data_IF_826378427510
#
_entry.id   IF_826378427510
#
_cell.length_a   1.000
_cell.length_b   1.000
_cell.length_c   1.000
_cell.angle_alpha   90.00
_cell.angle_beta   90.00
_cell.angle_gamma   90.00
#
_symmetry.space_group_name_H-M   'P 1'
#
loop_
_entity.id
_entity.type
_entity.pdbx_description
1 polymer ?
#
# COMPACT_ATOMS: atom_id res chain seq x y z
N UNK A 1 16.62 -9.41 -63.12
CA UNK A 1 16.90 -10.10 -62.19
C UNK A 1 17.12 -9.29 -61.12
N UNK A 2 16.67 -8.99 -59.95
CA UNK A 2 17.59 -8.63 -58.60
C UNK A 2 16.50 -6.99 -58.67
N UNK A 3 15.64 -6.57 -57.97
CA UNK A 3 15.58 -5.70 -56.30
C UNK A 3 14.49 -5.78 -55.71
N UNK A 4 13.70 -6.94 -55.50
CA UNK A 4 12.96 -6.98 -54.31
C UNK A 4 13.46 -7.01 -53.21
N UNK A 5 13.92 -5.86 -52.21
CA UNK A 5 14.31 -6.47 -51.10
C UNK A 5 14.12 -4.51 -50.35
N UNK A 6 13.65 -4.77 -49.39
CA UNK A 6 13.36 -4.00 -48.49
C UNK A 6 11.99 -3.23 -48.49
N UNK A 7 10.94 -3.78 -47.86
CA UNK A 7 9.50 -3.52 -46.99
C UNK A 7 9.42 -4.66 -46.44
N UNK A 8 10.10 -4.74 -45.28
CA UNK A 8 10.16 -5.24 -44.14
C UNK A 8 9.96 -4.21 -42.93
N UNK A 9 8.64 -3.64 -42.96
CA UNK A 9 8.05 -2.41 -41.96
C UNK A 9 8.29 -3.61 -40.73
N UNK A 10 8.87 -3.48 -40.08
CA UNK A 10 9.41 -3.83 -38.45
C UNK A 10 8.07 -3.66 -37.58
N UNK A 11 7.13 -4.23 -37.39
CA UNK A 11 5.86 -4.56 -36.13
C UNK A 11 6.76 -5.17 -35.41
N UNK A 12 7.49 -4.06 -34.71
CA UNK A 12 7.90 -4.65 -32.97
C UNK A 12 6.19 -4.83 -32.60
N UNK A 13 6.28 -6.11 -31.95
CA UNK A 13 4.81 -6.38 -31.14
C UNK A 13 5.28 -5.65 -30.12
N UNK A 14 4.29 -4.34 -29.64
CA UNK A 14 4.80 -3.77 -28.45
C UNK A 14 4.38 -4.91 -27.42
N UNK A 15 4.81 -5.68 -26.80
CA UNK A 15 4.68 -6.52 -25.68
C UNK A 15 4.71 -5.67 -24.30
N UNK A 16 3.36 -5.64 -24.42
CA UNK A 16 2.80 -5.41 -23.01
C UNK A 16 3.77 -5.86 -22.43
N UNK A 17 4.17 -5.67 -21.22
CA UNK A 17 5.09 -6.61 -20.40
C UNK A 17 4.11 -6.40 -19.05
N UNK A 18 3.62 -7.87 -18.64
CA UNK A 18 2.66 -7.97 -17.37
C UNK A 18 3.36 -6.66 -16.17
N UNK A 19 2.49 -6.07 -16.09
CA UNK A 19 2.73 -4.78 -14.96
C UNK A 19 2.49 -5.79 -13.41
N UNK A 20 3.16 -6.65 -13.27
CA UNK A 20 2.83 -7.57 -12.02
C UNK A 20 2.78 -6.53 -11.13
N UNK A 21 1.85 -6.26 -10.34
CA UNK A 21 1.50 -5.72 -8.57
C UNK A 21 2.86 -5.76 -8.12
N UNK A 22 3.97 -4.52 -7.56
CA UNK A 22 4.90 -4.70 -6.89
C UNK A 22 4.14 -5.30 -5.46
N UNK A 23 4.74 -6.28 -5.06
CA UNK A 23 4.55 -6.75 -3.89
C UNK A 23 5.26 -6.30 -2.36
N UNK A 24 5.33 -6.05 -1.54
CA UNK A 24 6.74 -5.51 -0.65
C UNK A 24 7.94 -6.86 -0.46
N UNK A 25 8.42 -7.16 -0.93
CA UNK A 25 9.31 -7.80 -0.62
C UNK A 25 10.19 -7.67 1.09
N UNK A 26 10.26 -9.10 1.72
CA UNK A 26 10.98 -9.10 3.17
C UNK A 26 9.71 -7.96 4.02
N UNK A 27 8.61 -8.59 3.85
CA UNK A 27 7.65 -7.94 4.89
C UNK A 27 8.15 -8.42 6.47
N UNK A 28 7.98 -9.61 6.29
CA UNK A 28 8.54 -10.25 7.56
C UNK A 28 9.58 -10.64 7.97
N UNK A 29 11.03 -9.74 7.30
CA UNK A 29 12.33 -9.57 7.35
C UNK A 29 12.40 -8.20 8.30
N UNK A 30 12.90 -8.07 9.53
CA UNK A 30 12.92 -7.27 10.38
C UNK A 30 14.53 -6.68 10.46
N UNK A 31 14.60 -5.46 10.53
CA UNK A 31 16.67 -5.26 10.61
C UNK A 31 16.60 -3.75 11.77
N UNK A 32 16.95 -4.66 12.91
CA UNK A 32 17.23 -3.34 14.47
C UNK A 32 18.73 -3.23 14.56
N UNK A 33 19.16 -2.64 14.95
CA UNK A 33 20.34 -1.62 15.28
C UNK A 33 20.74 -2.53 16.71
N UNK A 34 21.35 -2.97 16.87
CA UNK A 34 22.02 -3.59 18.37
C UNK A 34 23.64 -3.34 18.73
N UNK A 35 23.46 -3.15 19.88
CA UNK A 35 24.74 -2.33 20.70
C UNK A 35 26.19 -3.72 20.76
N UNK A 36 25.56 -4.85 20.70
CA UNK A 36 26.63 -5.76 20.74
C UNK A 36 25.98 -6.88 20.92
N UNK A 37 26.66 -8.33 20.37
CA UNK A 37 25.99 -9.16 20.34
C UNK A 37 25.95 -10.17 21.70
N UNK A 38 26.17 -9.49 22.71
CA UNK A 38 25.52 -10.19 24.02
C UNK A 38 24.04 -10.54 24.26
N UNK A 39 23.81 -11.28 24.95
CA UNK A 39 22.49 -12.01 25.15
C UNK A 39 21.43 -11.28 24.90
N UNK A 40 22.03 -10.19 26.26
CA UNK A 40 20.64 -9.23 26.73
C UNK A 40 20.19 -8.33 25.86
N UNK A 41 21.46 -8.01 24.89
CA UNK A 41 21.50 -6.46 23.93
C UNK A 41 20.28 -7.47 22.66
N UNK A 42 20.68 -8.70 22.25
CA UNK A 42 20.18 -9.55 21.57
C UNK A 42 18.73 -9.59 21.33
N UNK A 43 17.80 -9.78 23.29
CA UNK A 43 17.16 -10.01 23.58
C UNK A 43 16.40 -9.09 23.12
N UNK A 44 16.84 -7.69 23.89
CA UNK A 44 16.48 -6.38 23.25
C UNK A 44 15.77 -6.13 22.00
N UNK A 45 17.16 -6.61 21.37
CA UNK A 45 16.54 -5.92 19.65
C UNK A 45 15.44 -7.04 19.44
N UNK A 46 15.87 -8.47 19.72
CA UNK A 46 14.58 -9.31 18.87
C UNK A 46 13.36 -8.85 19.70
N UNK A 47 13.05 -8.45 20.97
CA UNK A 47 11.62 -7.40 21.14
C UNK A 47 11.25 -6.01 20.31
N UNK A 48 12.29 -5.00 20.03
CA UNK A 48 11.77 -4.03 18.98
C UNK A 48 11.47 -4.76 17.33
N UNK A 49 12.33 -5.98 17.38
CA UNK A 49 11.73 -6.22 15.92
C UNK A 49 10.78 -7.08 15.53
N UNK A 50 10.20 -7.62 16.96
CA UNK A 50 8.47 -7.97 17.18
C UNK A 50 7.78 -7.15 17.04
N UNK A 51 8.25 -6.00 17.80
CA UNK A 51 7.65 -4.65 17.36
C UNK A 51 6.62 -3.82 16.65
N UNK A 52 8.01 -3.70 15.76
CA UNK A 52 8.44 -3.53 14.25
C UNK A 52 7.82 -4.18 13.08
N UNK A 53 7.69 -5.67 13.52
CA UNK A 53 6.85 -6.56 12.44
C UNK A 53 5.23 -6.32 13.02
N UNK A 54 5.10 -6.23 14.68
CA UNK A 54 3.56 -5.67 14.59
C UNK A 54 3.27 -4.52 14.26
N UNK A 55 3.84 -3.65 13.94
CA UNK A 55 3.16 -1.65 13.46
C UNK A 55 3.27 -2.15 11.92
N UNK A 56 4.37 -3.13 11.46
CA UNK A 56 4.29 -3.37 10.04
C UNK A 56 2.95 -3.70 9.42
N UNK A 57 2.36 -4.97 10.08
CA UNK A 57 1.71 -5.51 9.82
C UNK A 57 0.41 -5.23 10.11
N UNK A 58 0.21 -4.23 10.62
CA UNK A 58 -1.01 -3.53 11.49
C UNK A 58 -1.03 -1.94 11.23
N UNK A 59 -0.16 -1.48 10.68
CA UNK A 59 -0.18 -0.45 10.08
C UNK A 59 -0.33 1.03 10.69
N UNK A 60 -0.58 0.74 12.32
CA UNK A 60 -0.82 1.83 13.34
C UNK A 60 0.23 1.03 14.77
N UNK A 61 0.67 2.26 15.43
CA UNK A 61 1.75 1.91 16.54
C UNK A 61 0.83 1.34 17.54
N UNK A 62 -0.52 1.73 17.51
CA UNK A 62 -1.22 1.07 18.79
C UNK A 62 -1.60 -0.15 19.00
N UNK A 63 -1.18 -0.56 17.82
CA UNK A 63 -1.24 -2.57 17.92
C UNK A 63 -0.33 -3.10 18.79
N UNK A 64 0.46 -2.11 19.62
CA UNK A 64 1.27 -3.15 20.39
C UNK A 64 0.72 -2.39 21.83
N UNK A 65 -0.58 -1.81 21.81
CA UNK A 65 -1.11 -1.86 23.50
C UNK A 65 -2.41 -2.87 23.26
N UNK A 66 -2.52 -3.84 22.40
CA UNK A 66 -2.95 -5.07 22.02
C UNK A 66 -2.61 -5.46 23.38
N UNK A 67 -3.23 -5.75 24.47
CA UNK A 67 -2.91 -7.37 25.62
C UNK A 67 -2.78 -8.47 25.58
N UNK A 68 -3.73 -8.82 24.64
CA UNK A 68 -3.44 -10.67 23.64
C UNK A 68 -2.24 -10.37 22.93
N UNK A 69 -1.55 -9.26 22.82
CA UNK A 69 -0.20 -9.63 22.70
C UNK A 69 1.14 -9.98 23.86
N UNK A 70 0.51 -9.54 24.97
CA UNK A 70 1.65 -9.94 26.10
C UNK A 70 2.25 -10.87 26.59
N UNK A 71 1.41 -11.90 25.98
CA UNK A 71 2.37 -13.27 25.67
C UNK A 71 3.80 -13.34 24.95
N UNK A 72 3.07 -13.28 23.81
CA UNK A 72 4.18 -12.87 22.60
C UNK A 72 5.25 -11.98 22.98
N UNK A 73 4.85 -10.96 23.53
CA UNK A 73 5.90 -10.07 23.42
C UNK A 73 6.96 -10.52 24.98
N UNK A 74 7.00 -11.65 25.83
CA UNK A 74 7.51 -11.90 26.46
C UNK A 74 8.82 -12.99 26.13
N UNK A 75 8.26 -13.76 24.89
CA UNK A 75 8.44 -14.89 23.80
C UNK A 75 8.65 -14.56 22.46
N UNK A 76 9.37 -13.61 21.91
CA UNK A 76 9.34 -13.32 20.48
C UNK A 76 9.76 -14.17 19.38
N UNK A 77 11.22 -15.13 20.52
CA UNK A 77 11.23 -16.16 19.40
C UNK A 77 10.68 -17.40 19.38
N UNK A 78 9.11 -17.65 19.65
CA UNK A 78 8.33 -18.72 18.96
C UNK A 78 7.78 -17.89 17.44
N UNK A 79 8.21 -16.58 17.12
CA UNK A 79 7.57 -16.18 15.82
C UNK A 79 8.67 -16.37 15.07
N UNK A 80 9.88 -16.58 15.39
CA UNK A 80 10.99 -16.05 14.73
C UNK A 80 11.55 -17.70 13.93
N UNK A 81 11.82 -17.59 12.82
CA UNK A 81 12.07 -18.88 11.85
C UNK A 81 13.85 -18.79 12.04
N UNK A 82 14.73 -17.51 11.67
CA UNK A 82 15.91 -17.42 11.73
C UNK A 82 16.36 -16.06 12.50
N UNK A 83 17.19 -15.58 12.57
CA UNK A 83 18.36 -14.71 12.91
C UNK A 83 19.72 -14.77 12.43
N UNK A 84 19.97 -13.59 12.31
CA UNK A 84 21.59 -13.37 11.76
C UNK A 84 21.93 -11.51 11.85
N UNK A 85 23.30 -11.55 12.34
CA UNK A 85 23.88 -10.33 12.59
C UNK A 85 24.54 -10.41 10.92
N UNK A 86 24.48 -8.02 10.72
CA UNK A 86 25.19 -7.78 9.80
C UNK A 86 25.58 -6.42 10.07
N UNK A 87 26.62 -6.37 10.28
CA UNK A 87 27.52 -5.54 11.08
C UNK A 87 26.91 -4.56 12.75
N UNK A 88 26.39 -3.92 12.53
CA UNK A 88 25.77 -2.93 13.95
C UNK A 88 24.19 -3.79 14.39
N UNK A 89 23.56 -4.59 13.26
CA UNK A 89 22.41 -4.99 13.55
C UNK A 89 22.15 -6.26 13.48
N UNK A 90 20.94 -6.65 13.99
CA UNK A 90 20.22 -7.73 13.96
C UNK A 90 19.02 -8.41 12.50
N UNK A 91 19.19 -8.96 11.75
CA UNK A 91 18.31 -9.07 11.16
C UNK A 91 17.20 -10.30 11.65
N UNK A 92 16.59 -10.26 11.50
CA UNK A 92 15.32 -11.79 12.07
C UNK A 92 14.30 -11.90 11.23
N UNK A 93 14.50 -12.80 10.72
CA UNK A 93 13.12 -13.35 9.94
C UNK A 93 12.13 -13.73 10.64
N UNK A 94 10.73 -13.60 10.76
CA UNK A 94 9.84 -13.97 11.50
C UNK A 94 9.13 -15.23 10.30
N UNK A 95 8.32 -16.14 10.85
CA UNK A 95 7.46 -17.42 10.36
C UNK A 95 6.54 -16.29 9.75
N UNK A 96 6.14 -16.21 8.16
CA UNK A 96 4.77 -15.47 8.39
C UNK A 96 3.73 -15.82 8.67
N UNK A 97 3.01 -17.24 8.45
CA UNK A 97 2.33 -17.92 8.71
C UNK A 97 1.70 -18.01 10.43
N UNK A 98 3.09 -17.85 11.17
CA UNK A 98 3.01 -18.28 12.54
C UNK A 98 2.49 -16.67 12.67
N UNK A 99 3.23 -15.98 12.21
CA UNK A 99 3.54 -14.80 12.66
C UNK A 99 1.56 -13.81 12.67
N UNK A 100 1.26 -14.48 11.37
CA UNK A 100 0.05 -13.67 11.03
C UNK A 100 -1.10 -14.65 11.90
N UNK A 101 -1.07 -15.53 11.93
CA UNK A 101 -1.84 -16.25 12.78
C UNK A 101 -1.94 -15.57 14.40
N UNK A 102 -1.09 -15.71 14.94
CA UNK A 102 -0.81 -15.45 15.95
C UNK A 102 -1.35 -13.91 16.35
N UNK A 103 -1.57 -12.64 15.26
CA UNK A 103 -1.87 -11.73 15.20
C UNK A 103 -3.60 -11.73 14.91
N UNK A 104 -3.67 -12.57 14.19
CA UNK A 104 -5.13 -12.22 13.85
C UNK A 104 -6.45 -13.28 14.64
N UNK A 105 -5.21 -14.22 15.70
CA UNK A 105 -6.17 -14.63 17.03
C UNK A 105 -6.12 -13.20 18.13
N UNK A 106 -5.13 -12.16 18.08
CA UNK A 106 -5.05 -11.29 19.35
C UNK A 106 -5.80 -10.67 18.89
N UNK A 107 -6.75 -10.34 17.67
CA UNK A 107 -7.79 -9.43 17.23
C UNK A 107 -7.30 -8.08 16.41
N UNK A 108 -5.64 -8.21 16.22
CA UNK A 108 -5.17 -7.44 15.30
C UNK A 108 -5.87 -7.16 13.74
N UNK A 109 -6.27 -6.15 12.99
CA UNK A 109 -5.78 -5.77 11.79
C UNK A 109 -4.75 -5.98 10.83
N UNK A 110 -4.93 -7.04 10.14
CA UNK A 110 -3.54 -7.18 9.18
C UNK A 110 -3.62 -6.24 8.06
N UNK A 111 -2.80 -5.54 7.36
CA UNK A 111 -2.24 -5.24 6.12
C UNK A 111 -1.31 -6.13 5.76
N UNK A 112 -1.49 -6.75 4.38
CA UNK A 112 -1.26 -7.53 3.70
C UNK A 112 -0.36 -7.02 2.58
N UNK A 113 0.65 -8.19 2.12
CA UNK A 113 2.03 -7.35 1.00
C UNK A 113 1.67 -6.52 0.01
N UNK A 114 0.25 -6.69 -0.59
CA UNK A 114 -0.04 -6.04 -1.44
C UNK A 114 -0.22 -3.85 -1.11
N UNK A 115 0.61 -3.53 -0.96
CA UNK A 115 0.42 -1.90 -0.64
C UNK A 115 0.56 -0.56 -1.93
N UNK A 116 0.15 0.10 -1.08
CA UNK A 116 0.69 1.48 -2.34
C UNK A 116 1.93 1.46 -2.61
N UNK A 117 2.45 1.35 -3.77
CA UNK A 117 3.83 2.49 -4.16
C UNK A 117 3.67 3.98 -3.78
N UNK A 118 4.59 4.25 -3.39
CA UNK A 118 4.40 5.73 -2.91
C UNK A 118 5.55 6.14 -3.70
N UNK A 119 5.55 7.46 -3.78
CA UNK A 119 6.47 7.92 -5.15
C UNK A 119 6.81 9.49 -3.85
N UNK A 120 7.57 9.15 -3.27
CA UNK A 120 8.25 10.06 -2.20
C UNK A 120 8.78 11.13 -2.83
N UNK A 121 8.71 12.43 -3.14
CA UNK A 121 9.64 13.98 -3.61
C UNK A 121 9.61 14.52 -2.22
N UNK A 122 11.09 14.45 -1.92
CA UNK A 122 11.83 14.04 -0.17
C UNK A 122 12.43 15.63 -0.64
N UNK A 123 12.69 17.12 -0.30
CA UNK A 123 13.52 17.80 -0.49
C UNK A 123 13.76 18.37 0.27
N UNK A 124 15.15 18.11 0.98
CA UNK A 124 15.88 18.97 2.15
C UNK A 124 16.35 20.17 1.76
N UNK A 125 15.68 20.95 2.53
CA UNK A 125 16.12 22.47 2.45
C UNK A 125 17.16 23.28 3.70
N UNK A 126 18.21 23.87 3.54
CA UNK A 126 19.03 24.19 4.28
C UNK A 126 19.40 25.59 4.24
N UNK A 127 20.08 26.50 4.88
CA UNK A 127 20.63 27.75 4.64
C UNK A 127 21.30 28.15 3.15
N UNK A 128 22.10 26.50 2.37
CA UNK A 128 22.40 27.11 1.43
C UNK A 128 21.32 26.79 0.10
N UNK A 129 20.43 26.59 0.29
CA UNK A 129 19.33 26.49 -0.83
C UNK A 129 18.56 24.79 -0.32
N UNK A 130 17.46 24.55 -1.54
CA UNK A 130 16.71 23.21 -1.61
C UNK A 130 17.17 22.33 -1.98
N UNK A 131 17.47 20.82 -2.03
CA UNK A 131 17.63 19.80 -2.98
C UNK A 131 16.75 19.13 -2.76
N UNK A 132 16.36 18.16 -3.80
CA UNK A 132 15.39 16.90 -4.15
C UNK A 132 16.24 15.49 -3.88
N UNK A 133 15.72 14.70 -3.00
CA UNK A 133 16.88 13.46 -2.56
C UNK A 133 16.45 12.70 -4.31
N UNK A 134 17.66 12.33 -4.50
CA UNK A 134 17.92 11.45 -5.55
C UNK A 134 17.60 9.74 -5.95
N UNK A 135 16.48 9.21 -6.12
CA UNK A 135 17.20 7.97 -6.12
C UNK A 135 18.37 7.17 -5.83
N UNK A 136 19.25 7.68 -6.57
CA UNK A 136 20.69 6.55 -6.76
C UNK A 136 21.94 7.99 -5.96
N UNK A 137 21.46 8.22 -4.94
CA UNK A 137 21.94 9.65 -3.59
C UNK A 137 22.24 8.96 -2.70
N UNK A 138 23.32 9.12 -2.08
CA UNK A 138 23.31 8.85 -0.66
C UNK A 138 22.73 9.38 0.54
N UNK A 139 22.05 10.49 0.65
CA UNK A 139 20.74 10.76 1.07
C UNK A 139 19.61 10.03 0.84
N UNK A 140 19.25 9.23 0.17
CA UNK A 140 17.96 8.16 -0.14
C UNK A 140 18.07 7.18 0.88
N UNK A 141 19.30 6.60 1.30
CA UNK A 141 19.73 5.76 1.85
C UNK A 141 18.73 5.81 3.29
N UNK A 142 18.43 6.63 4.00
CA UNK A 142 17.81 6.70 5.50
C UNK A 142 16.07 7.05 5.18
N UNK A 143 15.79 7.80 3.83
CA UNK A 143 14.64 7.08 3.43
C UNK A 143 13.89 5.43 2.48
N UNK A 144 14.69 4.90 2.21
CA UNK A 144 14.90 3.25 2.15
C UNK A 144 14.64 2.58 3.53
N UNK A 145 15.60 3.15 3.99
CA UNK A 145 16.31 2.11 5.46
C UNK A 145 14.72 2.70 5.89
N UNK A 146 13.82 3.71 6.44
CA UNK A 146 12.25 4.01 7.00
C UNK A 146 11.29 3.10 6.51
N UNK A 147 11.43 3.53 4.94
CA UNK A 147 10.55 2.71 4.51
C UNK A 147 10.67 1.06 4.21
N UNK A 148 11.46 0.74 4.35
CA UNK A 148 11.62 -0.77 4.89
C UNK A 148 10.69 -1.11 6.08
N UNK A 149 11.78 -0.20 7.23
CA UNK A 149 11.29 -0.19 8.20
C UNK A 149 9.91 -0.58 8.54
N UNK A 150 9.19 0.41 7.75
CA UNK A 150 7.63 0.66 8.03
C UNK A 150 6.78 -0.20 6.97
N UNK A 151 7.59 -0.88 6.04
CA UNK A 151 6.87 -1.78 5.10
C UNK A 151 6.64 -1.29 4.85
N UNK A 152 7.01 -0.12 3.85
CA UNK A 152 5.78 0.80 2.39
C UNK A 152 7.11 0.59 1.29
N UNK A 153 6.14 0.23 0.54
CA UNK A 153 7.24 0.04 -1.14
C UNK A 153 7.21 1.74 -1.44
N UNK A 154 8.44 2.13 -1.38
CA UNK A 154 8.90 3.82 -1.53
C UNK A 154 9.60 3.74 -3.05
N UNK A 155 9.60 4.83 -4.01
CA UNK A 155 9.87 5.04 -4.78
C UNK A 155 10.63 6.44 -4.74
N UNK A 156 11.90 6.62 -5.27
CA UNK A 156 12.46 8.22 -5.08
C UNK A 156 12.62 8.30 -6.61
N UNK A 157 12.23 9.93 -7.10
CA UNK A 157 12.40 10.86 -8.41
C UNK A 157 14.23 10.31 -8.17
N UNK A 158 14.77 10.21 -9.99
CA UNK A 158 15.95 10.25 -9.97
C UNK A 158 16.21 11.61 -9.94
N UNK A 159 16.24 12.46 -9.45
CA UNK A 159 16.77 14.09 -9.23
C UNK A 159 17.32 14.55 -10.51
N UNK A 160 16.48 14.22 -11.05
CA UNK A 160 17.26 14.96 -12.81
C UNK A 160 16.94 16.47 -12.50
N UNK A 161 17.39 17.05 -13.65
CA UNK A 161 17.38 18.31 -13.79
C UNK A 161 15.73 18.97 -14.36
N UNK A 162 15.10 18.32 -14.72
CA UNK A 162 13.45 18.55 -14.79
C UNK A 162 12.79 18.50 -13.73
N UNK A 163 13.60 17.39 -12.59
CA UNK A 163 12.64 16.53 -11.33
C UNK A 163 12.88 18.40 -10.86
N UNK A 164 14.42 18.41 -10.63
CA UNK A 164 14.95 19.51 -9.64
C UNK A 164 14.22 21.04 -10.05
N UNK A 165 13.64 21.33 -10.73
CA UNK A 165 13.47 22.25 -11.38
C UNK A 165 12.19 22.96 -11.09
N UNK A 166 11.22 21.20 -10.63
CA UNK A 166 9.59 21.35 -10.04
C UNK A 166 9.58 21.45 -8.69
N UNK A 167 10.71 20.35 -8.04
CA UNK A 167 10.70 20.15 -6.66
C UNK A 167 11.29 21.55 -6.07
N UNK A 168 10.14 22.55 -5.57
CA UNK A 168 10.58 23.83 -4.97
C UNK A 168 9.29 23.78 -3.23
N UNK A 169 9.90 24.28 -2.56
CA UNK A 169 9.78 24.61 -1.31
C UNK A 169 7.98 24.69 -1.23
N UNK A 170 7.56 25.55 -2.35
CA UNK A 170 6.17 26.04 -2.69
C UNK A 170 5.28 25.13 -3.16
N UNK A 171 5.52 24.23 -4.49
CA UNK A 171 5.15 23.09 -5.14
C UNK A 171 5.33 21.76 -3.69
N UNK A 172 5.97 21.64 -2.77
CA UNK A 172 5.97 20.05 -1.69
C UNK A 172 5.16 21.09 -0.85
N UNK A 173 4.31 22.02 -0.34
CA UNK A 173 3.51 22.23 0.79
C UNK A 173 2.42 22.70 0.13
N UNK A 174 2.25 22.37 -1.51
CA UNK A 174 1.43 23.31 -2.29
C UNK A 174 -0.22 22.06 -1.49
N UNK A 175 -1.04 22.48 -1.66
CA UNK A 175 -2.56 21.38 -1.25
C UNK A 175 -2.78 20.72 -2.90
N UNK A 176 -2.48 20.55 -3.75
CA UNK A 176 -2.39 19.68 -4.99
C UNK A 176 -1.05 19.72 -5.72
N UNK A 177 -0.87 18.36 -6.17
CA UNK A 177 0.47 17.92 -6.53
C UNK A 177 0.47 18.42 -8.25
N UNK A 178 0.09 19.18 -8.51
CA UNK A 178 -0.18 19.40 -9.93
C UNK A 178 1.61 19.91 -10.52
N UNK A 179 1.87 20.52 -9.87
CA UNK A 179 3.37 20.67 -10.60
C UNK A 179 4.19 19.42 -10.42
N UNK A 180 4.00 18.88 -9.61
CA UNK A 180 4.52 17.26 -9.24
C UNK A 180 4.41 16.12 -10.02
N UNK A 181 3.35 16.47 -10.60
CA UNK A 181 2.37 15.06 -11.47
C UNK A 181 2.79 14.91 -12.60
N UNK A 182 3.41 15.48 -13.14
CA UNK A 182 3.57 15.82 -15.22
C UNK A 182 5.07 14.50 -14.97
N UNK A 183 6.11 14.89 -13.53
CA UNK A 183 7.51 14.19 -14.06
C UNK A 183 7.10 12.77 -12.79
N UNK A 184 6.03 12.71 -12.00
CA UNK A 184 5.76 11.52 -11.19
C UNK A 184 4.93 10.48 -12.11
N UNK A 185 4.25 10.32 -13.27
CA UNK A 185 3.94 9.77 -14.38
C UNK A 185 4.71 8.36 -14.86
N UNK A 186 5.94 8.94 -14.59
CA UNK A 186 7.23 7.97 -15.28
C UNK A 186 7.29 7.01 -13.97
N UNK A 187 7.09 6.89 -13.05
CA UNK A 187 7.08 5.64 -11.75
C UNK A 187 6.46 5.26 -11.48
N UNK A 188 4.94 5.58 -12.60
CA UNK A 188 4.15 4.48 -12.56
C UNK A 188 3.44 4.06 -10.18
N UNK A 189 3.33 4.88 -9.83
CA UNK A 189 2.83 5.23 -8.44
C UNK A 189 1.90 5.41 -8.08
N UNK A 190 1.39 5.01 -6.72
CA UNK A 190 0.02 4.73 -6.62
C UNK A 190 -0.60 6.05 -5.89
N UNK A 191 0.73 6.15 -5.02
CA UNK A 191 0.63 7.68 -4.31
C UNK A 191 1.63 8.65 -4.47
N UNK A 192 1.11 9.24 -4.08
CA UNK A 192 2.76 11.02 -4.45
C UNK A 192 2.76 11.67 -2.89
N UNK A 193 3.87 11.01 -2.32
CA UNK A 193 4.15 11.93 -1.03
C UNK A 193 5.16 12.89 -1.14
N UNK A 194 4.80 14.32 -1.12
CA UNK A 194 5.81 15.21 -0.80
C UNK A 194 5.80 15.56 0.75
N UNK A 195 7.68 15.84 0.75
CA UNK A 195 7.92 15.97 1.94
C UNK A 195 9.18 17.15 2.18
N UNK A 196 8.51 18.59 2.60
CA UNK A 196 9.72 19.78 2.57
C UNK A 196 10.47 19.32 4.09
N UNK A 197 11.37 19.02 4.13
CA UNK A 197 12.28 18.42 5.22
C UNK A 197 13.37 19.82 5.62
N UNK A 198 13.50 20.49 6.44
CA UNK A 198 14.41 21.41 6.89
C UNK A 198 15.08 21.47 8.76
N UNK A 199 15.92 21.80 8.15
CA UNK A 199 16.82 21.74 9.84
C UNK A 199 16.93 23.34 10.18
N UNK A 200 16.39 22.89 11.66
CA UNK A 200 16.33 24.62 12.23
C UNK A 200 16.49 24.12 13.63
N UNK A 201 16.88 25.04 14.44
CA UNK A 201 17.76 24.79 16.18
C UNK A 201 18.02 23.31 16.81
N UNK A 202 18.68 22.58 15.59
CA UNK A 202 19.40 21.58 15.96
C UNK A 202 18.55 20.30 15.73
N UNK A 203 16.96 20.65 15.12
CA UNK A 203 16.91 19.63 14.66
C UNK A 203 16.18 19.19 13.32
N UNK A 204 15.27 18.42 13.03
CA UNK A 204 15.02 18.06 11.60
C UNK A 204 13.26 18.35 12.00
N UNK A 205 12.22 19.34 11.10
CA UNK A 205 11.19 19.20 11.14
C UNK A 205 10.74 18.91 9.59
N UNK A 206 10.09 18.30 9.18
CA UNK A 206 9.11 17.89 7.83
C UNK A 206 7.87 18.82 8.25
N UNK A 207 7.01 19.51 6.96
CA UNK A 207 6.05 19.24 6.38
C UNK A 207 5.75 18.31 5.16
N UNK A 208 4.61 17.39 5.59
CA UNK A 208 4.56 16.57 4.53
C UNK A 208 2.85 16.38 3.86
N UNK A 209 2.57 16.11 2.81
CA UNK A 209 1.41 15.85 1.53
C UNK A 209 1.24 14.60 1.28
N UNK A 210 0.67 13.56 1.19
CA UNK A 210 0.29 12.59 0.76
C UNK A 210 -1.22 12.41 -0.08
N UNK A 211 -1.08 11.93 -1.37
CA UNK A 211 -2.31 11.96 -2.27
C UNK A 211 -2.84 10.21 -2.55
N UNK A 212 -3.26 9.80 -2.90
CA UNK A 212 -3.86 8.76 -3.30
C UNK A 212 -5.48 8.63 -3.10
N UNK A 213 -5.60 8.47 -4.81
CA UNK A 213 -6.46 8.67 -5.51
C UNK A 213 -7.27 10.39 -5.11
N UNK A 214 -8.27 10.79 -4.67
CA UNK A 214 -8.92 11.53 -4.15
C UNK A 214 -8.75 11.74 -3.05
N UNK A 215 -7.92 11.24 -1.92
CA UNK A 215 -7.55 11.50 -0.94
C UNK A 215 -6.23 12.07 -0.69
N UNK A 216 -6.37 13.15 1.05
CA UNK A 216 -5.40 13.64 0.93
C UNK A 216 -5.45 13.95 2.45
N UNK A 217 -4.01 13.72 2.39
CA UNK A 217 -3.36 13.54 4.14
C UNK A 217 -2.05 14.92 4.19
N UNK A 218 -2.09 14.91 5.35
CA UNK A 218 -0.91 15.93 5.55
C UNK A 218 -0.27 16.10 7.06
N UNK A 219 0.55 16.19 7.58
CA UNK A 219 1.29 16.78 8.42
C UNK A 219 2.59 17.56 9.04
N UNK A 220 2.83 17.54 10.31
CA UNK A 220 4.31 18.32 10.79
C UNK A 220 4.88 17.25 11.53
N UNK A 221 6.22 17.24 11.60
CA UNK A 221 6.76 15.97 12.89
C UNK A 221 8.32 16.92 12.58
N UNK A 222 8.73 16.71 14.09
CA UNK A 222 10.24 16.87 14.14
C UNK A 222 10.71 15.60 14.63
N UNK A 223 12.35 15.73 14.42
CA UNK A 223 12.99 14.76 14.93
C UNK A 223 14.56 15.05 15.08
N UNK A 224 15.22 14.08 16.08
CA UNK A 224 16.45 14.89 15.91
C UNK A 224 17.25 14.98 14.67
N UNK A 225 17.36 14.03 14.01
CA UNK A 225 18.38 13.67 12.99
C UNK A 225 17.06 13.15 11.25
N UNK A 226 17.71 13.67 10.26
CA UNK A 226 17.34 12.89 9.23
C UNK A 226 16.56 11.60 9.04
N UNK A 227 17.76 10.91 9.57
CA UNK A 227 16.83 9.23 9.84
C UNK A 227 15.59 9.08 10.75
N UNK A 228 15.99 9.73 11.79
CA UNK A 228 14.38 9.67 12.80
C UNK A 228 13.34 10.21 11.98
N UNK A 229 13.68 11.37 11.39
CA UNK A 229 12.66 12.09 10.40
C UNK A 229 11.91 11.16 9.78
N UNK A 230 12.78 11.02 8.51
CA UNK A 230 12.19 9.73 7.34
C UNK A 230 11.28 8.61 8.14
N UNK A 231 11.87 7.93 8.99
CA UNK A 231 11.07 6.76 10.15
C UNK A 231 9.74 7.23 10.45
N UNK A 232 9.76 8.58 11.31
CA UNK A 232 8.69 9.30 11.83
C UNK A 232 7.53 9.66 10.58
N UNK A 233 8.01 10.06 9.22
CA UNK A 233 6.92 10.35 8.48
C UNK A 233 6.21 9.09 7.81
N UNK A 234 7.41 8.23 7.99
CA UNK A 234 6.62 6.93 7.28
C UNK A 234 5.82 6.18 8.06
N UNK A 235 6.15 6.36 9.17
CA UNK A 235 5.09 6.34 10.08
C UNK A 235 4.11 6.34 10.61
N UNK A 236 3.66 7.63 10.05
CA UNK A 236 2.48 8.80 9.76
C UNK A 236 2.03 8.07 8.76
N UNK A 237 2.68 8.70 7.65
CA UNK A 237 1.69 7.45 6.12
C UNK A 237 1.50 6.16 6.53
N UNK A 238 2.02 5.53 6.91
CA UNK A 238 1.42 4.33 7.03
C UNK A 238 0.27 3.48 8.25
N UNK A 239 0.21 4.89 8.88
CA UNK A 239 -1.31 5.00 9.72
C UNK A 239 -2.40 6.09 9.21
N UNK A 240 -2.34 6.80 8.09
CA UNK A 240 -2.80 7.12 7.41
C UNK A 240 -3.53 6.45 6.37
N UNK A 241 -3.33 5.51 5.35
CA UNK A 241 -2.92 4.44 4.43
C UNK A 241 -3.74 3.36 5.53
N UNK A 242 -3.41 2.91 5.97
CA UNK A 242 -3.93 1.54 7.16
C UNK A 242 -5.20 1.09 7.61
N UNK A 243 -6.59 2.10 7.77
CA UNK A 243 -7.83 2.17 7.27
C UNK A 243 -7.81 1.70 6.33
N UNK A 244 -7.73 1.91 5.31
CA UNK A 244 -8.31 1.83 3.77
C UNK A 244 -7.56 0.31 3.22
N UNK A 245 -6.85 -0.46 4.09
CA UNK A 245 -6.17 -1.49 3.44
C UNK A 245 -6.10 -2.42 4.60
N UNK A 246 -6.02 -2.12 5.98
CA UNK A 246 -6.11 -3.72 6.65
C UNK A 246 -7.31 -4.27 6.77
N UNK A 247 -7.08 -5.43 7.11
CA UNK A 247 -8.77 -6.59 7.79
C UNK A 247 -8.86 -7.00 8.65
N UNK A 248 -9.75 -7.08 9.55
CA UNK A 248 -9.92 -7.58 11.09
C UNK A 248 -10.13 -9.43 10.37
N UNK A 249 -9.86 -9.78 11.00
CA UNK A 249 -10.25 -11.29 11.33
C UNK A 249 -11.76 -11.34 11.66
N UNK A 250 -12.36 -12.03 10.82
CA UNK A 250 -14.00 -12.04 11.07
C UNK A 250 -15.07 -11.37 10.96
N UNK A 251 -14.15 -9.88 10.90
CA UNK A 251 -15.54 -8.65 11.28
C UNK A 251 -15.02 -7.97 9.68
N UNK A 252 -16.21 -7.90 8.26
CA UNK A 252 -16.69 -7.80 7.23
C UNK A 252 -18.04 -7.87 7.00
N UNK A 253 -18.58 -7.19 6.29
CA UNK A 253 -19.68 -6.84 5.53
C UNK A 253 -19.69 -8.29 4.54
N UNK A 254 -20.49 -9.55 4.19
CA UNK A 254 -20.59 -10.48 3.38
C UNK A 254 -20.78 -9.40 1.81
N UNK A 255 -19.79 -8.99 1.14
CA UNK A 255 -20.35 -8.48 -0.38
C UNK A 255 -19.80 -9.79 -1.54
N UNK A 256 -20.58 -9.27 -2.82
CA UNK A 256 -20.34 -9.96 -3.96
C UNK A 256 -19.50 -8.81 -4.65
N UNK A 257 -18.39 -9.35 -4.85
CA UNK A 257 -17.55 -8.89 -6.19
C UNK A 257 -17.77 -9.35 -7.47
N UNK A 258 -18.12 -8.82 -8.47
CA UNK A 258 -17.75 -9.58 -9.95
C UNK A 258 -16.56 -8.54 -10.50
N UNK A 259 -15.82 -9.58 -11.76
CA UNK A 259 -14.77 -8.86 -11.95
C UNK A 259 -14.42 -9.53 -13.52
N UNK A 260 -14.77 -8.87 -14.33
CA UNK A 260 -14.60 -8.82 -15.88
C UNK A 260 -13.42 -8.54 -16.18
N UNK A 261 -12.97 -9.64 -17.32
CA UNK A 261 -11.90 -9.37 -18.38
C UNK A 261 -10.79 -9.75 -17.85
N UNK A 262 -10.82 -11.15 -16.89
CA UNK A 262 -10.42 -12.09 -16.38
C UNK A 262 -9.12 -13.23 -17.32
N UNK A 263 -8.05 -13.21 -17.15
CA UNK A 263 -6.79 -14.24 -17.53
C UNK A 263 -6.61 -14.84 -16.64
N UNK A 264 -5.52 -15.98 -16.64
CA UNK A 264 -4.96 -16.84 -15.86
C UNK A 264 -3.78 -16.03 -14.66
N UNK A 265 -3.09 -15.05 -15.52
CA UNK A 265 -2.51 -14.30 -14.98
C UNK A 265 -2.60 -13.04 -13.72
N UNK A 266 -4.26 -12.47 -14.45
CA UNK A 266 -5.36 -11.75 -13.88
C UNK A 266 -5.99 -12.63 -12.65
N UNK A 267 -6.46 -13.78 -12.97
CA UNK A 267 -6.69 -14.59 -11.72
C UNK A 267 -5.73 -14.96 -10.93
N UNK A 268 -4.64 -15.28 -10.67
CA UNK A 268 -3.68 -15.23 -9.63
C UNK A 268 -3.46 -14.13 -9.03
N UNK A 269 -3.52 -13.06 -9.53
CA UNK A 269 -3.13 -11.39 -9.10
C UNK A 269 -4.66 -11.06 -7.90
N UNK A 270 -5.42 -10.90 -9.05
CA UNK A 270 -6.76 -10.54 -7.76
C UNK A 270 -7.20 -11.76 -6.81
N UNK A 271 -6.67 -13.11 -6.88
CA UNK A 271 -7.13 -14.09 -5.72
C UNK A 271 -5.93 -13.82 -4.61
N UNK A 272 -4.67 -13.24 -5.01
CA UNK A 272 -3.84 -12.82 -4.26
C UNK A 272 -3.95 -11.64 -3.51
N UNK A 273 -4.43 -10.24 -4.15
CA UNK A 273 -5.20 -9.15 -3.25
C UNK A 273 -6.46 -9.60 -2.26
N UNK A 274 -7.30 -10.63 -2.99
CA UNK A 274 -8.22 -10.42 -2.20
C UNK A 274 -8.50 -11.68 -0.64
N UNK A 275 -7.02 -12.33 -0.72
CA UNK A 275 -6.74 -13.15 0.21
C UNK A 275 -7.10 -12.44 1.15
N UNK A 276 -6.48 -11.47 2.12
CA UNK A 276 -6.95 -11.16 3.11
C UNK A 276 -8.55 -10.67 3.49
N UNK A 277 -9.14 -10.48 2.69
CA UNK A 277 -11.01 -10.27 3.31
C UNK A 277 -11.40 -11.73 2.65
N UNK A 278 -10.40 -12.99 2.76
CA UNK A 278 -11.50 -14.53 2.92
C UNK A 278 -12.01 -14.99 1.81
N UNK A 279 -12.00 -14.27 0.69
CA UNK A 279 -12.59 -14.27 -0.61
C UNK A 279 -12.83 -15.97 -1.37
N UNK A 280 -13.81 -15.91 -1.28
CA UNK A 280 -14.30 -17.58 -2.20
C UNK A 280 -15.08 -16.97 -3.64
N UNK A 281 -14.28 -17.76 -4.63
CA UNK A 281 -14.39 -17.77 -5.93
C UNK A 281 -15.82 -18.46 -5.89
N UNK A 282 -17.14 -18.01 -6.70
CA UNK A 282 -18.74 -18.72 -6.27
C UNK A 282 -18.77 -18.99 -7.62
N UNK A 283 -18.02 -18.45 -8.71
CA UNK A 283 -18.87 -18.65 -9.81
C UNK A 283 -17.83 -18.11 -11.00
N UNK A 284 -17.80 -18.56 -11.85
CA UNK A 284 -16.41 -18.33 -13.31
C UNK A 284 -17.22 -18.63 -14.89
N UNK A 285 -17.76 -17.83 -15.24
CA UNK A 285 -18.16 -17.66 -16.69
C UNK A 285 -17.29 -16.91 -17.62
N UNK A 286 -16.86 -17.57 -18.72
CA UNK A 286 -15.99 -17.09 -19.34
C UNK A 286 -14.57 -16.31 -18.60
N UNK A 287 -14.86 -14.85 -19.05
CA UNK A 287 -13.80 -13.54 -18.23
C UNK A 287 -14.46 -13.31 -17.08
N UNK A 288 -15.64 -13.41 -16.50
CA UNK A 288 -15.84 -13.05 -15.59
C UNK A 288 -16.30 -13.86 -14.42
N UNK A 289 -16.04 -13.16 -13.14
CA UNK A 289 -15.49 -13.32 -11.88
C UNK A 289 -15.87 -13.23 -10.98
N UNK A 290 -17.10 -14.45 -10.49
CA UNK A 290 -17.69 -13.46 -8.72
C UNK A 290 -16.52 -14.20 -7.75
N UNK A 291 -16.69 -13.19 -7.13
CA UNK A 291 -16.34 -13.77 -5.09
C UNK A 291 -17.44 -13.29 -4.92
N UNK A 292 -17.26 -13.85 -3.31
CA UNK A 292 -17.79 -13.60 -1.95
C UNK A 292 -16.25 -13.21 -1.38
N UNK A 293 -16.49 -12.18 -0.72
CA UNK A 293 -15.90 -11.12 0.09
C UNK A 293 -15.94 -10.66 1.31
N UNK A 294 -15.32 -10.67 2.65
CA UNK A 294 -15.72 -9.99 3.58
C UNK A 294 -14.58 -8.47 4.10
N UNK A 295 -15.28 -7.32 3.60
CA UNK A 295 -14.61 -6.19 3.72
C UNK A 295 -15.78 -5.32 3.21
N UNK A 296 -15.24 -3.76 3.68
CA UNK A 296 -16.12 -2.70 3.47
C UNK A 296 -16.03 -2.42 1.71
N UNK A 297 -16.83 -1.55 1.31
CA UNK A 297 -16.82 -1.15 -0.25
C UNK A 297 -15.54 -0.28 -0.61
N UNK A 298 -15.46 0.53 0.46
CA UNK A 298 -14.11 1.19 0.03
C UNK A 298 -12.98 0.84 0.53
N UNK A 299 -12.93 -0.41 1.28
CA UNK A 299 -11.57 -1.03 1.30
C UNK A 299 -11.37 -2.17 -0.30
N UNK A 300 -12.12 -2.37 -0.43
CA UNK A 300 -12.51 -3.15 -1.73
C UNK A 300 -11.84 -2.29 -3.10
N UNK A 301 -12.61 -1.16 -3.21
CA UNK A 301 -12.29 -0.04 -3.85
C UNK A 301 -10.77 0.22 -3.97
N UNK A 302 -10.11 0.61 -2.47
CA UNK A 302 -8.57 0.37 -2.23
C UNK A 302 -8.00 -0.59 -2.97
N UNK A 303 -8.20 -1.55 -2.98
CA UNK A 303 -7.41 -2.77 -2.58
C UNK A 303 -7.49 -3.16 -4.35
N UNK A 304 -8.67 -2.97 -4.90
CA UNK A 304 -8.92 -3.94 -6.46
C UNK A 304 -7.99 -2.13 -6.99
N UNK A 305 -8.18 -0.84 -6.88
CA UNK A 305 -7.89 0.22 -7.67
C UNK A 305 -5.96 -0.39 -7.40
N UNK A 306 -5.07 -0.44 -6.67
CA UNK A 306 -4.03 -1.21 -6.84
C UNK A 306 -3.64 -2.69 -7.93
N UNK A 307 -4.67 -2.76 -8.74
CA UNK A 307 -4.33 -3.54 -9.47
C UNK A 307 -5.00 -3.35 -10.54
N UNK A 308 -4.69 -1.86 -10.73
CA UNK A 308 -5.26 -1.67 -12.29
C UNK A 308 -6.99 -1.55 -12.41
N UNK A 309 -7.91 -2.54 -11.15
CA UNK A 309 -9.48 -2.78 -11.64
C UNK A 309 -9.85 -1.10 -11.51
N UNK A 310 -11.37 -0.50 -12.24
CA UNK A 310 -11.59 0.44 -12.23
C UNK A 310 -13.35 -0.10 -12.42
N UNK A 311 -13.63 0.50 -11.08
CA UNK A 311 -15.49 0.16 -11.18
C UNK A 311 -16.53 0.52 -11.75
N UNK A 312 -17.58 -0.32 -12.73
CA UNK A 312 -18.14 -0.11 -13.17
C UNK A 312 -19.73 0.43 -12.57
N UNK A 313 -20.51 1.14 -13.17
CA UNK A 313 -21.84 2.40 -12.73
C UNK A 313 -22.49 0.66 -12.66
N UNK A 314 -23.61 0.54 -11.98
CA UNK A 314 -24.56 -0.26 -11.37
C UNK A 314 -25.77 -0.21 -12.40
N UNK A 315 -25.41 -1.22 -13.26
CA UNK A 315 -26.53 -1.38 -14.31
C UNK A 315 -27.61 -0.80 -13.97
N UNK A 316 -28.20 0.69 -14.57
CA UNK A 316 -29.52 1.10 -13.75
C UNK A 316 -30.39 0.21 -14.91
N UNK A 317 -31.33 -0.20 -13.06
CA UNK A 317 -32.60 -1.40 -13.43
C UNK A 317 -33.29 -0.69 -14.98
N UNK A 318 -33.56 -1.63 -16.01
CA UNK A 318 -34.33 -1.50 -16.93
C UNK A 318 -35.60 -0.82 -16.69
N UNK A 319 -35.92 0.77 -16.75
CA UNK A 319 -36.78 1.51 -16.47
C UNK A 319 -38.09 0.83 -17.46
N UNK A 320 -38.88 -0.21 -16.40
CA UNK A 320 -40.41 -0.55 -17.45
C UNK A 320 -40.84 0.18 -17.76
N UNK A 321 -40.77 0.35 -19.58
CA UNK A 321 -41.53 1.28 -20.15
C UNK A 321 -43.12 0.72 -20.53
N UNK A 322 -43.24 -0.03 -19.80
CA UNK A 322 -45.08 -0.65 -19.81
C UNK A 322 -45.56 -0.18 -18.36
N UNK A 323 -45.59 0.41 -17.70
CA UNK A 323 -46.97 0.89 -16.67
C UNK A 323 -48.13 1.76 -17.42
N UNK A 324 -48.86 0.90 -18.05
CA UNK A 324 -50.49 1.41 -17.86
C UNK A 324 -50.66 1.73 -16.75
N UNK A 325 -51.56 2.46 -16.65
CA UNK A 325 -52.16 3.15 -15.56
C UNK A 325 -53.07 1.94 -14.55
N UNK A 326 -52.63 2.02 -13.63
CA UNK A 326 -53.25 1.00 -12.88
C UNK A 326 -54.26 1.14 -12.06
N UNK A 327 -55.06 -0.32 -12.32
CA UNK A 327 -56.32 -0.26 -11.91
C UNK A 327 -56.98 -0.26 -10.25
N UNK A 328 -57.36 0.28 -9.55
CA UNK A 328 -57.03 0.26 -8.23
C UNK A 328 -57.68 -0.76 -7.58
N UNK A 329 -57.16 -1.96 -6.66
CA UNK A 329 -57.35 -2.97 -5.97
C UNK A 329 -56.74 -4.28 -6.21
N UNK A 330 -55.73 -4.16 -6.71
CA UNK A 330 -54.54 -5.19 -6.59
C UNK A 330 -53.68 -5.58 -5.68
N UNK A 331 -53.80 -6.55 -4.85
CA UNK A 331 -52.70 -7.00 -3.71
C UNK A 331 -51.54 -6.65 -4.01
N UNK A 332 -50.37 -6.26 -2.81
CA UNK A 332 -49.35 -5.18 -2.79
C UNK A 332 -48.51 -6.52 -3.44
N UNK A 333 -48.08 -6.10 -4.47
CA UNK A 333 -46.51 -6.92 -5.31
C UNK A 333 -45.79 -7.53 -4.54
N UNK A 334 -45.01 -8.47 -4.12
CA UNK A 334 -44.04 -8.61 -3.62
C UNK A 334 -42.95 -7.60 -3.38
N UNK A 335 -42.06 -7.40 -2.94
CA UNK A 335 -41.39 -6.20 -2.26
C UNK A 335 -40.05 -7.05 -2.86
N UNK A 336 -39.60 -6.06 -3.85
CA UNK A 336 -38.02 -6.43 -4.02
C UNK A 336 -37.11 -6.49 -3.06
N UNK A 337 -36.92 -7.24 -2.34
CA UNK A 337 -35.77 -7.21 -1.35
C UNK A 337 -34.11 -6.81 -1.92
N UNK A 338 -33.87 -5.57 -1.66
CA UNK A 338 -32.59 -4.95 -1.90
C UNK A 338 -31.79 -6.11 -2.00
N UNK A 339 -31.23 -6.30 -2.89
CA UNK A 339 -29.91 -7.35 -3.62
C UNK A 339 -28.92 -6.43 -2.76
N UNK A 340 -28.37 -7.22 -2.08
CA UNK A 340 -27.19 -6.76 -1.83
C UNK A 340 -26.20 -6.31 -2.68
N UNK A 341 -25.53 -4.74 -2.44
CA UNK A 341 -24.61 -4.42 -3.22
C UNK A 341 -23.74 -5.19 -3.90
N UNK A 342 -24.04 -5.60 -5.14
CA UNK A 342 -22.88 -6.42 -6.13
C UNK A 342 -22.14 -5.24 -6.83
N UNK A 343 -20.79 -5.47 -5.99
CA UNK A 343 -19.60 -4.41 -6.65
C UNK A 343 -19.05 -4.84 -8.14
N UNK A 344 -19.31 -4.25 -9.16
CA UNK A 344 -18.42 -4.49 -10.44
C UNK A 344 -17.31 -3.98 -10.63
N UNK A 345 -16.73 -4.76 -11.28
CA UNK A 345 -15.20 -3.65 -11.56
C UNK A 345 -14.76 -4.95 -12.90
N UNK A 346 -13.97 -4.52 -13.74
CA UNK A 346 -12.95 -4.49 -15.28
C UNK A 346 -11.72 -3.68 -15.26
N UNK A 347 -11.07 -5.06 -15.29
CA UNK A 347 -9.41 -4.57 -15.70
C UNK A 347 -9.13 -3.24 -17.05
#
# INVERSE_FOLDING_TARGET
MRLIARLLMVCLPLSSLPAFAETVSGLYQVREPVASQQPADRDQALNRALETLVIRLAGDAKALDNPALAEVRKNPQQLISQFGYEGQSLLVDFDPVTSERTLRQAGVPLWGANRPVILGWWLNQSSEGASLVGDAQEAAKPLRDAAQHRGLPLRLPLADLSEQLVATPEALVATDPEALRPASERYSADALLAVLASEADGKWKAQWHLWLGDNRDQGTLEAADQGALADAVLLAVSQRLAPRFVVAAGVGQSQILEVKGADLARYAELSRALEPFGARLVQVEGDLLRYQVNASSEQLRAQLALNGLQESPAEAAPVDAGQAPATPGAAPAPQVQPRDPVLRFHW
#
